data_IF_652102528722
#
_entry.id   IF_652102528722
#
_cell.length_a   1.000
_cell.length_b   1.000
_cell.length_c   1.000
_cell.angle_alpha   90.00
_cell.angle_beta   90.00
_cell.angle_gamma   90.00
#
_symmetry.space_group_name_H-M   'P 1'
#
loop_
_entity.id
_entity.type
_entity.pdbx_description
1 polymer ?
#
# COMPACT_ATOMS: atom_id res chain seq x y z
N UNK A 1 -20.49 3.32 -20.49
CA UNK A 1 -20.98 3.83 -19.22
C UNK A 1 -19.84 3.67 -17.88
N UNK A 2 -19.08 2.61 -17.70
CA UNK A 2 -18.53 2.68 -16.46
C UNK A 2 -17.33 3.34 -16.68
N UNK A 3 -16.75 3.50 -18.02
CA UNK A 3 -15.27 4.05 -18.07
C UNK A 3 -15.59 5.01 -18.31
N UNK A 4 -16.44 5.43 -18.73
CA UNK A 4 -16.69 7.30 -18.96
C UNK A 4 -17.19 7.83 -17.60
N UNK A 5 -17.66 7.05 -16.65
CA UNK A 5 -17.72 7.51 -15.45
C UNK A 5 -16.52 7.39 -14.51
N UNK A 6 -15.38 6.59 -14.88
CA UNK A 6 -14.19 7.06 -14.39
C UNK A 6 -13.36 8.13 -14.75
N UNK A 7 -13.28 8.14 -15.92
CA UNK A 7 -13.28 9.27 -16.86
C UNK A 7 -13.38 10.81 -16.30
N UNK A 8 -14.73 10.88 -15.95
CA UNK A 8 -15.23 12.00 -15.16
C UNK A 8 -15.01 12.19 -13.86
N UNK A 9 -14.96 11.27 -13.15
CA UNK A 9 -14.01 11.06 -11.71
C UNK A 9 -12.57 11.30 -11.52
N UNK A 10 -12.02 11.07 -12.57
CA UNK A 10 -10.12 11.62 -12.33
C UNK A 10 -10.28 12.94 -12.31
N UNK A 11 -11.17 13.65 -13.82
CA UNK A 11 -11.19 14.87 -13.98
C UNK A 11 -12.01 15.87 -12.72
N UNK A 12 -12.97 14.95 -12.46
CA UNK A 12 -13.59 15.86 -10.88
C UNK A 12 -12.59 16.06 -9.83
N UNK A 13 -11.75 14.94 -9.91
CA UNK A 13 -10.69 15.16 -8.48
C UNK A 13 -9.72 16.29 -8.74
N UNK A 14 -9.19 15.99 -10.11
CA UNK A 14 -8.25 16.88 -10.63
C UNK A 14 -8.44 18.59 -10.31
N UNK A 15 -9.96 18.55 -10.80
CA UNK A 15 -11.18 19.90 -10.64
C UNK A 15 -11.06 20.37 -9.67
N UNK A 16 -11.02 19.81 -8.68
CA UNK A 16 -11.12 19.92 -7.09
C UNK A 16 -9.58 20.43 -6.45
N UNK A 17 -8.59 20.03 -6.83
CA UNK A 17 -7.42 19.75 -6.39
C UNK A 17 -7.14 21.24 -7.25
N UNK A 18 -7.37 21.58 -8.76
CA UNK A 18 -7.00 23.02 -9.21
C UNK A 18 -7.78 24.26 -8.38
N UNK A 19 -9.04 23.61 -7.86
CA UNK A 19 -9.74 24.71 -7.07
C UNK A 19 -8.98 25.32 -5.92
N UNK A 20 -8.83 24.45 -5.35
CA UNK A 20 -8.11 24.54 -3.95
C UNK A 20 -6.40 24.64 -4.00
N UNK A 21 -6.14 25.08 -4.95
CA UNK A 21 -4.77 25.39 -5.48
C UNK A 21 -4.46 26.35 -5.14
N UNK A 22 -3.56 26.95 -4.21
CA UNK A 22 -2.81 27.86 -3.35
C UNK A 22 -2.22 29.08 -4.53
N UNK A 23 -1.44 28.52 -5.34
CA UNK A 23 -0.86 29.36 -6.35
C UNK A 23 -1.47 28.31 -8.14
N UNK A 24 -2.15 28.53 -8.71
CA UNK A 24 -2.64 27.84 -10.15
C UNK A 24 -1.16 27.83 -10.94
N UNK A 25 -0.14 28.99 -10.98
CA UNK A 25 0.79 29.24 -11.89
C UNK A 25 1.61 28.46 -11.81
N UNK A 26 1.66 28.56 -10.50
CA UNK A 26 2.93 27.45 -9.92
C UNK A 26 2.99 25.89 -10.31
N UNK A 27 2.20 25.70 -11.12
CA UNK A 27 1.54 23.73 -10.93
C UNK A 27 2.53 23.55 -12.15
N UNK A 28 3.44 22.38 -11.80
CA UNK A 28 4.71 22.32 -12.98
C UNK A 28 3.89 20.69 -13.56
N UNK A 29 3.30 20.85 -15.25
CA UNK A 29 2.99 20.63 -15.59
C UNK A 29 3.35 18.98 -15.62
N UNK A 30 5.00 18.61 -15.82
CA UNK A 30 5.85 17.57 -16.19
C UNK A 30 5.75 16.69 -14.74
N UNK A 31 5.80 17.51 -13.50
CA UNK A 31 5.31 16.60 -12.49
C UNK A 31 3.85 16.16 -12.24
N UNK A 32 2.86 16.64 -12.61
CA UNK A 32 1.64 16.15 -12.22
C UNK A 32 1.05 15.17 -13.16
N UNK A 33 1.31 15.66 -14.61
CA UNK A 33 1.08 14.13 -15.50
C UNK A 33 1.95 13.15 -15.13
N UNK A 34 3.46 13.11 -15.03
CA UNK A 34 3.97 12.11 -15.03
C UNK A 34 3.75 11.75 -13.37
N UNK A 35 3.01 12.23 -12.19
CA UNK A 35 2.65 11.55 -10.99
C UNK A 35 1.30 10.75 -11.86
N UNK A 36 0.06 11.58 -12.18
CA UNK A 36 -0.92 10.68 -13.02
C UNK A 36 -0.41 9.30 -13.60
N UNK A 37 0.23 9.43 -14.67
CA UNK A 37 0.97 8.95 -15.29
C UNK A 37 1.61 7.43 -14.72
N UNK A 38 2.42 7.85 -13.86
CA UNK A 38 2.73 6.94 -12.95
C UNK A 38 1.93 5.88 -12.32
N UNK A 39 0.69 6.90 -11.87
CA UNK A 39 -0.23 6.03 -11.21
C UNK A 39 -1.52 5.18 -11.49
N UNK A 40 -1.69 5.52 -13.11
CA UNK A 40 -2.58 4.94 -13.72
C UNK A 40 -1.83 3.98 -14.17
N UNK A 41 -0.49 4.31 -14.56
CA UNK A 41 0.54 2.82 -15.28
C UNK A 41 0.59 1.85 -14.41
N UNK A 42 0.83 2.02 -12.96
CA UNK A 42 1.15 1.14 -11.93
C UNK A 42 -0.46 0.20 -12.00
N UNK A 43 -1.81 1.12 -11.23
CA UNK A 43 -2.54 0.71 -11.98
C UNK A 43 -3.27 -0.54 -12.97
N UNK A 44 -2.90 -0.33 -14.22
CA UNK A 44 -2.91 -0.73 -15.29
C UNK A 44 -2.22 -1.93 -15.06
N UNK A 45 -0.61 -2.11 -15.17
CA UNK A 45 0.25 -2.69 -14.49
C UNK A 45 -0.75 -4.06 -13.57
N UNK A 46 -0.74 -3.27 -12.57
CA UNK A 46 -0.99 -4.78 -11.63
C UNK A 46 -2.65 -5.15 -11.71
N UNK A 47 -3.14 -4.41 -12.30
CA UNK A 47 -4.53 -4.78 -11.78
C UNK A 47 -5.37 -5.17 -13.33
N UNK A 48 -4.52 -5.34 -14.60
CA UNK A 48 -4.91 -5.37 -16.08
C UNK A 48 -4.02 -6.45 -16.74
N UNK A 49 -2.91 -6.21 -16.95
CA UNK A 49 -1.71 -6.72 -16.95
C UNK A 49 -1.80 -8.14 -16.35
N UNK A 50 -1.67 -9.33 -17.28
CA UNK A 50 -1.59 -10.73 -16.42
C UNK A 50 -0.25 -10.66 -15.92
N UNK A 51 0.83 -10.46 -15.94
CA UNK A 51 2.06 -10.81 -15.53
C UNK A 51 2.27 -9.89 -14.07
N UNK A 52 1.53 -8.76 -14.49
CA UNK A 52 1.41 -7.74 -13.07
C UNK A 52 0.51 -8.13 -12.07
N UNK A 53 -0.60 -8.95 -12.49
CA UNK A 53 -1.31 -9.52 -11.33
C UNK A 53 -0.74 -10.55 -11.17
N UNK A 54 -0.34 -11.12 -11.44
CA UNK A 54 0.76 -12.56 -10.70
C UNK A 54 2.00 -12.04 -10.08
N UNK A 55 3.17 -10.79 -10.40
CA UNK A 55 3.51 -9.89 -9.42
C UNK A 55 2.93 -9.81 -7.90
N UNK A 56 1.73 -8.93 -8.10
CA UNK A 56 0.98 -8.37 -6.62
C UNK A 56 0.13 -9.60 -6.27
N UNK A 57 0.44 -10.99 -6.77
CA UNK A 57 -0.28 -12.01 -6.00
C UNK A 57 0.71 -12.50 -5.24
N UNK A 58 2.23 -12.34 -6.11
CA UNK A 58 3.53 -13.01 -5.19
C UNK A 58 3.30 -12.35 -4.02
N UNK A 59 3.40 -10.94 -4.11
CA UNK A 59 3.68 -10.14 -3.04
C UNK A 59 2.93 -10.47 -2.04
N UNK A 60 1.51 -10.23 -2.42
CA UNK A 60 0.14 -10.61 -1.35
C UNK A 60 0.56 -11.93 -0.43
N UNK A 61 0.89 -13.00 -1.15
CA UNK A 61 0.95 -14.29 -0.71
C UNK A 61 2.37 -14.50 0.65
N UNK A 62 3.60 -13.31 0.08
CA UNK A 62 4.60 -13.44 1.18
C UNK A 62 3.61 -12.25 2.22
N UNK A 63 3.23 -11.46 1.78
CA UNK A 63 2.42 -10.62 3.07
C UNK A 63 1.39 -11.57 3.86
N UNK A 64 1.12 -12.31 3.24
CA UNK A 64 -0.21 -13.26 3.91
C UNK A 64 0.29 -14.72 5.07
N UNK A 65 1.83 -15.13 4.09
CA UNK A 65 2.80 -15.56 5.24
C UNK A 65 3.18 -15.01 6.81
N UNK A 66 3.55 -13.63 6.38
CA UNK A 66 4.08 -13.11 7.66
C UNK A 66 2.92 -13.11 8.57
N UNK A 67 1.63 -12.53 8.18
CA UNK A 67 0.61 -12.40 9.14
C UNK A 67 0.35 -13.65 9.87
N UNK A 68 0.60 -14.92 8.77
CA UNK A 68 0.29 -16.24 9.41
C UNK A 68 1.42 -16.29 10.89
N UNK A 69 3.00 -16.07 10.56
CA UNK A 69 3.74 -15.71 11.46
C UNK A 69 3.45 -15.31 12.80
N UNK A 70 2.99 -13.79 12.58
CA UNK A 70 2.17 -13.43 13.69
C UNK A 70 0.80 -13.31 14.72
N UNK A 71 0.26 -14.38 13.55
CA UNK A 71 -0.59 -15.07 14.55
C UNK A 71 -0.55 -16.13 15.36
N UNK A 72 0.92 -16.95 14.73
CA UNK A 72 1.66 -17.71 15.61
C UNK A 72 1.89 -17.32 17.06
N UNK A 73 2.55 -15.99 17.32
CA UNK A 73 2.93 -14.90 18.38
C UNK A 73 1.59 -14.83 19.24
N UNK A 74 0.50 -14.62 18.61
CA UNK A 74 -0.79 -13.99 19.22
C UNK A 74 -1.10 -15.37 19.97
N UNK A 75 -1.31 -16.57 19.21
CA UNK A 75 -1.51 -17.64 19.70
C UNK A 75 -0.62 -18.20 21.03
N UNK A 76 0.91 -18.09 20.79
CA UNK A 76 1.06 -18.12 21.95
C UNK A 76 0.81 -17.16 22.98
N UNK A 77 0.84 -16.07 23.04
CA UNK A 77 0.82 -15.06 23.73
C UNK A 77 -1.02 -14.69 24.71
N UNK A 78 -1.69 -15.09 23.96
CA UNK A 78 -3.33 -14.94 23.99
C UNK A 78 -4.18 -16.42 24.66
N UNK A 79 -3.43 -17.25 24.29
CA UNK A 79 -3.98 -18.60 23.96
C UNK A 79 -5.40 -18.69 23.76
N UNK A 80 -6.38 -19.54 23.86
CA UNK A 80 -7.62 -19.85 23.92
C UNK A 80 -8.23 -18.41 23.59
N UNK A 81 -8.31 -17.49 24.12
CA UNK A 81 -8.98 -16.30 23.83
C UNK A 81 -8.22 -15.27 22.47
N UNK A 82 -7.31 -15.99 22.47
CA UNK A 82 -7.22 -15.77 20.62
C UNK A 82 -8.02 -16.70 19.53
N UNK A 83 -8.68 -18.09 20.00
CA UNK A 83 -9.20 -18.77 19.58
C UNK A 83 -11.00 -18.22 19.08
N UNK A 84 -10.87 -17.73 17.89
CA UNK A 84 -12.20 -17.28 17.10
C UNK A 84 -13.40 -18.37 17.35
N UNK A 85 -13.27 -19.80 17.47
CA UNK A 85 -14.01 -20.65 17.24
C UNK A 85 -14.48 -20.91 18.68
N UNK A 86 -13.60 -20.91 19.58
CA UNK A 86 -14.28 -20.40 21.30
C UNK A 86 -14.88 -19.10 22.17
N UNK A 87 -14.29 -18.59 21.45
CA UNK A 87 -14.67 -16.95 21.98
C UNK A 87 -15.01 -15.88 21.13
N UNK A 88 -14.40 -16.20 19.68
CA UNK A 88 -15.41 -14.97 18.94
C UNK A 88 -14.55 -14.48 18.57
N UNK A 89 -14.36 -13.63 17.68
CA UNK A 89 -13.62 -12.52 16.89
C UNK A 89 -13.33 -11.57 17.71
N UNK A 90 -12.39 -11.81 18.76
CA UNK A 90 -12.03 -10.50 19.50
C UNK A 90 -10.98 -9.50 18.53
N UNK A 91 -11.64 -8.37 18.32
CA UNK A 91 -10.86 -7.32 17.66
C UNK A 91 -9.78 -7.23 18.70
N UNK A 92 -9.52 -6.71 19.35
CA UNK A 92 -8.71 -6.15 20.30
C UNK A 92 -7.59 -7.35 20.63
N UNK A 93 -7.85 -8.67 20.24
CA UNK A 93 -6.48 -9.59 20.35
C UNK A 93 -6.10 -9.99 18.59
N UNK A 94 -7.03 -9.86 18.12
CA UNK A 94 -6.63 -10.46 16.60
C UNK A 94 -6.14 -9.73 15.77
N UNK A 95 -6.48 -8.07 16.17
CA UNK A 95 -6.10 -7.14 14.83
C UNK A 95 -4.59 -6.27 15.39
N UNK A 96 -4.82 -5.71 16.56
CA UNK A 96 -4.22 -4.95 17.88
C UNK A 96 -2.29 -5.73 17.80
N UNK A 97 -2.30 -6.07 18.09
CA UNK A 97 -1.10 -6.82 17.95
C UNK A 97 -0.58 -7.59 16.80
N UNK A 98 -0.99 -7.86 15.79
CA UNK A 98 -0.60 -7.28 14.31
C UNK A 98 0.10 -6.50 14.07
N UNK A 99 -0.26 -5.01 14.50
CA UNK A 99 0.53 -3.95 14.37
C UNK A 99 1.97 -4.00 15.60
N UNK A 100 1.76 -4.52 16.39
CA UNK A 100 3.07 -4.07 17.46
C UNK A 100 4.03 -5.28 16.64
N UNK A 101 3.50 -6.68 15.94
CA UNK A 101 4.22 -7.43 15.27
C UNK A 101 5.25 -6.61 13.84
N UNK A 102 4.20 -5.96 13.32
CA UNK A 102 4.44 -5.51 12.14
C UNK A 102 5.93 -3.97 12.25
N UNK A 103 5.29 -3.41 13.21
CA UNK A 103 6.27 -2.25 13.47
C UNK A 103 7.70 -3.13 13.87
N UNK A 104 7.61 -4.05 14.90
CA UNK A 104 8.71 -4.82 15.44
C UNK A 104 9.73 -5.37 14.09
N UNK A 105 8.72 -6.44 13.08
CA UNK A 105 9.53 -6.53 11.75
C UNK A 105 10.01 -5.28 11.28
N UNK A 106 9.68 -4.18 10.82
CA UNK A 106 9.88 -3.18 10.00
C UNK A 106 11.00 -2.36 10.54
N UNK A 107 11.01 -2.24 11.69
CA UNK A 107 12.37 -1.92 12.49
C UNK A 107 13.45 -2.58 12.60
N UNK A 108 13.40 -3.69 12.20
CA UNK A 108 14.52 -5.07 12.07
C UNK A 108 14.89 -4.67 10.37
N UNK A 109 14.02 -4.57 9.48
CA UNK A 109 14.42 -4.44 8.27
C UNK A 109 14.82 -2.64 8.06
N UNK A 110 14.35 -1.90 8.84
CA UNK A 110 15.24 -0.98 8.96
C UNK A 110 17.10 -0.84 9.59
N UNK A 111 16.82 -1.39 10.49
CA UNK A 111 18.37 -1.81 11.23
C UNK A 111 19.00 -3.01 10.15
N UNK A 112 18.23 -3.34 9.33
CA UNK A 112 19.06 -4.32 8.23
C UNK A 112 19.38 -3.71 7.14
N UNK A 113 18.96 -2.45 7.11
CA UNK A 113 19.38 -1.25 5.59
C UNK A 113 17.86 -2.16 4.69
N UNK A 114 17.59 -3.06 4.75
CA UNK A 114 16.40 -3.12 3.42
C UNK A 114 15.61 -1.84 3.08
N UNK A 115 14.80 -1.69 4.24
CA UNK A 115 14.22 -0.20 3.65
C UNK A 115 14.93 0.81 3.48
N UNK A 116 15.84 1.00 3.09
CA UNK A 116 16.61 2.53 3.11
C UNK A 116 16.93 1.75 1.70
N UNK A 117 17.28 0.83 1.60
CA UNK A 117 17.41 0.23 0.00
C UNK A 117 16.31 0.49 -1.46
N UNK A 118 15.31 -0.49 -0.51
CA UNK A 118 13.54 0.13 -1.35
C UNK A 118 13.13 1.94 -1.44
N UNK A 119 13.93 2.63 -0.76
CA UNK A 119 13.19 4.00 -0.53
C UNK A 119 13.79 4.72 -1.18
N UNK A 120 15.70 4.40 -1.16
CA UNK A 120 16.20 4.96 -2.31
C UNK A 120 15.88 4.84 -3.74
N UNK A 121 15.47 3.47 -4.02
CA UNK A 121 15.36 2.88 -5.28
C UNK A 121 14.00 3.90 -5.76
N UNK A 122 12.83 3.93 -4.76
CA UNK A 122 11.58 4.01 -5.22
C UNK A 122 11.00 5.56 -5.44
N UNK A 123 12.51 6.46 -4.07
CA UNK A 123 12.45 7.98 -4.13
C UNK A 123 13.00 8.00 -5.19
N UNK A 124 14.09 7.83 -5.79
CA UNK A 124 15.06 7.90 -6.80
C UNK A 124 14.84 8.02 -7.98
N UNK A 125 13.96 6.95 -8.39
CA UNK A 125 12.82 6.63 -9.38
C UNK A 125 12.33 7.61 -9.66
N UNK A 126 10.97 8.05 -8.75
CA UNK A 126 10.20 9.24 -8.81
C UNK A 126 10.88 10.50 -9.42
N UNK A 127 11.58 10.52 -8.21
CA UNK A 127 12.67 12.19 -8.69
C UNK A 127 12.87 12.39 -9.92
N UNK A 128 13.41 10.85 -10.31
CA UNK A 128 14.11 11.25 -11.78
C UNK A 128 13.01 11.16 -12.91
N UNK A 129 11.52 10.93 -12.66
CA UNK A 129 10.43 10.62 -13.52
C UNK A 129 9.96 12.05 -13.76
N UNK A 130 9.68 12.79 -12.34
CA UNK A 130 8.99 13.73 -11.85
C UNK A 130 9.52 14.89 -12.05
#
# INVERSE_FOLDING_TARGET
MTLIMSLVGMVTLVAIALIFSYDRKSIRLRTVLGAFAIQAGIGAFVLYVPFGQAVLQTISAGVSQVLVFANDGIGFLFGGLADVENVGFVFAIKVLPVIIFFSSLIAVLYYLGIMQWVIRILGGALQKAL
#
